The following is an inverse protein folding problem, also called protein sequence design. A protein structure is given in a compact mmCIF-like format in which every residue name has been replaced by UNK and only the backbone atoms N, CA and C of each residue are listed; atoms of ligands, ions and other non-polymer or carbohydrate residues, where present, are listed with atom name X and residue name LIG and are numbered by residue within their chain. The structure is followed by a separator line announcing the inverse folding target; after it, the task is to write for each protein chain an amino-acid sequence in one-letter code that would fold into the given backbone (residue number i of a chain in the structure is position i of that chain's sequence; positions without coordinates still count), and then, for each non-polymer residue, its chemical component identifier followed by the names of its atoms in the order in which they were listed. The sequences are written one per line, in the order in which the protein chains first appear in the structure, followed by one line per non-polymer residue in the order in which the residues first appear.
data_IF_516402346472
#
_entry.id   IF_516402346472
#
_cell.length_a   1.000
_cell.length_b   1.000
_cell.length_c   1.000
_cell.angle_alpha   90.00
_cell.angle_beta   90.00
_cell.angle_gamma   90.00
#
_symmetry.space_group_name_H-M   'P 1'
#
loop_
_entity.id
_entity.type
_entity.pdbx_description
1 polymer ?
#
# COMPACT_ATOMS: atom_id res chain seq x y z
N UNK A 1 4.35 -6.16 -12.25
CA UNK A 1 4.39 -5.09 -11.49
C UNK A 1 4.85 -5.24 -10.64
N UNK A 2 5.85 -4.32 -9.81
CA UNK A 2 6.89 -4.88 -8.38
C UNK A 2 6.87 -3.09 -7.75
N UNK A 3 6.15 -3.33 -6.58
CA UNK A 3 6.94 -2.34 -5.99
C UNK A 3 8.10 -2.29 -4.82
N UNK A 4 8.66 -1.62 -5.10
CA UNK A 4 10.00 -1.09 -4.53
C UNK A 4 10.23 -0.08 -2.93
N UNK A 5 8.89 0.78 -3.19
CA UNK A 5 9.03 1.89 -2.25
C UNK A 5 9.13 3.07 -2.79
N UNK A 6 8.96 4.47 -2.05
CA UNK A 6 9.34 5.47 -3.02
C UNK A 6 10.11 6.52 -2.31
N UNK A 7 10.52 7.58 -3.28
CA UNK A 7 11.33 8.33 -2.27
C UNK A 7 10.90 8.93 -1.11
N UNK A 8 9.18 8.99 -0.98
CA UNK A 8 8.74 9.87 0.36
C UNK A 8 7.68 8.98 1.14
N UNK A 9 8.13 7.16 1.54
CA UNK A 9 8.05 6.11 2.25
C UNK A 9 8.66 5.06 1.90
N UNK A 10 9.17 4.85 3.43
CA UNK A 10 10.21 3.98 3.55
C UNK A 10 9.37 2.83 4.48
N UNK A 11 9.18 1.86 3.38
CA UNK A 11 8.41 0.95 3.45
C UNK A 11 9.50 -0.15 4.32
N UNK A 12 9.07 -0.84 5.11
CA UNK A 12 10.01 -1.96 5.97
C UNK A 12 10.12 -3.33 4.63
N UNK A 13 10.95 -4.08 4.61
CA UNK A 13 11.01 -5.12 3.65
C UNK A 13 9.94 -5.86 3.65
N UNK A 14 9.45 -6.09 4.43
CA UNK A 14 8.11 -6.99 4.83
C UNK A 14 7.18 -6.66 4.35
N UNK A 15 6.87 -5.34 4.70
CA UNK A 15 5.53 -4.76 3.82
C UNK A 15 5.58 -4.76 2.57
N UNK A 16 6.89 -4.53 1.93
CA UNK A 16 6.95 -4.77 0.13
C UNK A 16 6.99 -5.63 -0.30
N UNK A 17 7.32 -6.88 0.68
CA UNK A 17 7.05 -8.38 -0.26
C UNK A 17 5.70 -8.54 0.28
N UNK A 18 4.86 -8.15 0.95
CA UNK A 18 3.45 -8.40 1.42
C UNK A 18 2.71 -7.38 -0.25
N UNK A 19 3.13 -6.57 -0.37
CA UNK A 19 2.44 -5.59 -1.67
C UNK A 19 2.54 -6.38 -2.69
N UNK A 20 3.50 -6.49 -2.78
CA UNK A 20 4.23 -7.38 -4.33
C UNK A 20 3.68 -8.84 -4.43
N UNK A 21 2.84 -9.62 -3.42
CA UNK A 21 2.41 -10.88 -2.82
C UNK A 21 1.09 -10.72 -3.31
N UNK A 22 0.63 -9.65 -2.46
CA UNK A 22 -0.86 -9.07 -2.95
C UNK A 22 -1.02 -8.83 -4.49
N UNK A 23 -0.56 -8.19 -5.26
CA UNK A 23 -0.35 -8.05 -6.62
C UNK A 23 -0.01 -8.84 -7.53
N UNK A 24 1.06 -9.77 -7.05
CA UNK A 24 0.90 -11.18 -8.39
C UNK A 24 -0.07 -12.19 -7.73
N UNK A 25 -0.46 -12.20 -6.73
CA UNK A 25 -1.24 -13.28 -6.41
C UNK A 25 -2.96 -12.53 -6.78
N UNK A 26 -2.61 -11.68 -7.24
CA UNK A 26 -4.55 -10.46 -7.56
C UNK A 26 -5.46 -11.22 -6.26
N UNK A 27 -4.59 -10.72 -5.04
CA UNK A 27 -5.74 -11.24 -3.67
C UNK A 27 -5.45 -9.60 -2.76
N UNK A 28 -6.60 -9.71 -2.13
CA UNK A 28 -6.35 -8.36 -1.57
C UNK A 28 -5.94 -7.95 -0.01
N UNK A 29 -4.82 -7.27 0.09
CA UNK A 29 -3.86 -7.02 1.17
C UNK A 29 -4.99 -6.15 1.90
N UNK A 30 -5.30 -6.55 3.56
CA UNK A 30 -5.76 -5.68 4.81
C UNK A 30 -4.65 -5.35 5.16
N UNK A 31 -4.01 -4.07 5.78
CA UNK A 31 -3.29 -3.42 6.60
C UNK A 31 -4.00 -3.10 7.51
N UNK A 32 -3.36 -3.45 8.99
CA UNK A 32 -3.79 -3.00 10.08
C UNK A 32 -2.68 -2.04 11.04
N UNK A 33 -3.23 -1.64 11.73
CA UNK A 33 -1.91 -0.99 12.65
C UNK A 33 -2.30 0.76 13.82
N UNK A 34 -1.54 0.96 14.46
CA UNK A 34 -2.32 2.24 15.31
C UNK A 34 -2.76 3.58 14.37
N UNK A 35 -3.54 4.71 14.76
CA UNK A 35 -3.46 5.50 14.74
C UNK A 35 -2.57 6.43 13.58
N UNK A 36 -2.18 7.07 12.75
CA UNK A 36 -1.37 7.66 12.08
C UNK A 36 0.22 6.68 11.66
N UNK A 37 0.30 5.60 11.57
CA UNK A 37 1.13 4.68 11.17
C UNK A 37 1.67 4.53 9.64
N UNK A 38 0.81 5.68 8.65
CA UNK A 38 1.26 5.79 7.70
C UNK A 38 0.37 5.20 6.56
N UNK A 39 -0.28 4.14 7.12
CA UNK A 39 -1.13 3.38 6.57
C UNK A 39 -2.13 3.78 5.36
N UNK A 40 -2.78 4.80 4.96
CA UNK A 40 -3.29 5.90 4.19
C UNK A 40 -2.05 6.24 3.27
N UNK A 41 -0.92 6.64 3.68
CA UNK A 41 0.21 6.89 2.66
C UNK A 41 0.94 6.32 2.23
N UNK A 42 0.90 4.43 2.68
CA UNK A 42 1.33 3.49 1.89
C UNK A 42 0.30 3.09 0.33
N UNK A 43 -1.23 3.31 0.69
CA UNK A 43 -2.11 3.30 -0.28
C UNK A 43 -2.05 4.37 -1.15
N UNK A 44 -1.49 5.63 -0.81
CA UNK A 44 -0.68 6.28 -2.16
C UNK A 44 -0.31 6.07 -2.79
N UNK A 45 1.40 5.77 -2.29
CA UNK A 45 2.74 5.43 -2.65
C UNK A 45 3.05 4.62 -3.53
N UNK A 46 1.48 3.44 -3.22
CA UNK A 46 1.65 2.05 -3.89
C UNK A 46 1.19 2.13 -5.14
N UNK A 47 -0.16 3.24 -5.15
CA UNK A 47 -0.67 3.30 -6.08
C UNK A 47 -0.05 4.07 -7.36
N UNK A 48 0.47 5.45 -7.06
CA UNK A 48 2.05 6.05 -7.87
C UNK A 48 3.05 5.72 -8.31
N UNK A 49 3.55 4.35 -7.25
CA UNK A 49 4.40 3.48 -7.88
C UNK A 49 3.82 2.57 -9.24
N UNK A 50 2.94 2.12 -8.83
CA UNK A 50 2.51 1.42 -10.14
C UNK A 50 1.43 1.81 -10.89
N UNK A 51 1.79 2.71 -10.76
CA UNK A 51 1.05 4.27 -11.95
C UNK A 51 -0.58 3.87 -11.74
N UNK A 52 -1.33 3.55 -10.80
CA UNK A 52 -3.07 2.58 -10.99
C UNK A 52 -3.74 3.80 -10.40
N UNK A 53 -4.73 3.90 -10.28
CA UNK A 53 -5.85 4.57 -9.82
C UNK A 53 -6.18 4.66 -8.38
N UNK A 54 -6.39 5.36 -7.55
CA UNK A 54 -6.42 5.09 -6.00
C UNK A 54 -8.10 5.55 -6.01
N UNK A 55 -8.59 4.67 -5.42
CA UNK A 55 -10.04 4.90 -4.86
C UNK A 55 -10.66 4.94 -3.62
N UNK A 56 -10.27 5.91 -3.02
CA UNK A 56 -10.58 6.34 -1.71
C UNK A 56 -12.15 6.23 -1.22
N UNK A 57 -12.71 5.16 -0.08
CA UNK A 57 -13.26 5.28 0.37
C UNK A 57 -13.55 5.54 1.52
N UNK A 58 -14.72 6.42 2.40
CA UNK A 58 -14.74 6.40 3.50
C UNK A 58 -15.89 6.14 3.98
N UNK A 59 -15.39 4.98 4.91
CA UNK A 59 -16.43 4.64 5.73
C UNK A 59 -16.96 4.82 6.70
N UNK A 60 -18.29 5.48 7.23
CA UNK A 60 -18.57 6.31 8.37
C UNK A 60 -20.21 4.53 8.88
N UNK A 61 -20.34 4.68 10.04
CA UNK A 61 -21.12 4.13 10.99
C UNK A 61 -22.55 4.82 10.42
#
# INVERSE_FOLDING_TARGET
MRFEGTKNYVATQDLTVAVNAAVTLQRPLLVKGEPGTGKTVLAKEVAEALGLPLIEWHVKS
#
